data_IF_526501645067
#
_entry.id   IF_526501645067
#
_cell.length_a   1.000
_cell.length_b   1.000
_cell.length_c   1.000
_cell.angle_alpha   90.00
_cell.angle_beta   90.00
_cell.angle_gamma   90.00
#
_symmetry.space_group_name_H-M   'P 1'
#
loop_
_entity.id
_entity.type
_entity.pdbx_description
1 polymer ?
#
# COMPACT_ATOMS: atom_id res chain seq x y z
N UNK A 1 10.57 14.00 13.49
CA UNK A 1 9.74 13.86 13.62
C UNK A 1 9.74 12.60 12.68
N UNK A 2 9.13 11.36 13.51
CA UNK A 2 8.96 10.00 12.28
C UNK A 2 7.67 10.13 11.40
N UNK A 3 8.00 10.08 9.95
CA UNK A 3 7.00 10.24 9.28
C UNK A 3 6.70 8.73 8.75
N UNK A 4 5.15 8.37 8.95
CA UNK A 4 4.61 7.15 9.02
C UNK A 4 3.66 6.95 7.90
N UNK A 5 3.93 6.13 6.76
CA UNK A 5 2.60 5.87 5.98
C UNK A 5 2.55 4.19 6.17
N UNK A 6 0.87 3.85 5.59
CA UNK A 6 0.63 2.10 6.05
C UNK A 6 0.31 1.78 4.57
N UNK A 7 1.14 0.47 3.88
CA UNK A 7 1.19 0.07 3.03
C UNK A 7 0.39 -1.55 3.09
N UNK A 8 -0.45 -2.12 2.45
CA UNK A 8 -0.97 -3.14 1.85
C UNK A 8 -0.90 -3.33 0.31
N UNK A 9 -0.69 -4.53 0.45
CA UNK A 9 -0.53 -5.54 -1.64
C UNK A 9 -1.86 -6.19 -1.19
N UNK A 10 -2.76 -6.42 -1.78
CA UNK A 10 -3.36 -7.69 -1.74
C UNK A 10 -3.00 -8.03 -3.44
N UNK A 11 -2.79 -9.53 -3.36
CA UNK A 11 -1.88 -10.47 -4.71
C UNK A 11 -2.80 -11.55 -4.95
N UNK A 12 -3.23 -12.42 -6.14
CA UNK A 12 -3.59 -13.48 -6.34
C UNK A 12 -1.81 -14.26 -5.85
N UNK A 13 -1.92 -15.81 -5.99
CA UNK A 13 -1.35 -16.34 -5.16
C UNK A 13 0.13 -16.62 -6.02
N UNK A 14 -0.70 -16.62 -7.64
CA UNK A 14 1.00 -16.63 -8.43
C UNK A 14 1.68 -15.51 -8.89
N UNK A 15 1.32 -14.38 -7.71
CA UNK A 15 2.26 -13.22 -7.58
C UNK A 15 2.75 -12.79 -6.36
N UNK A 16 2.78 -14.13 -5.61
CA UNK A 16 3.67 -14.14 -4.33
C UNK A 16 5.16 -13.62 -4.34
N UNK A 17 5.46 -13.99 -5.47
CA UNK A 17 7.44 -13.92 -5.74
C UNK A 17 7.18 -12.42 -6.23
N UNK A 18 6.61 -11.99 -6.46
CA UNK A 18 6.42 -10.11 -7.38
C UNK A 18 6.17 -9.59 -5.88
N UNK A 19 5.03 -9.93 -5.08
CA UNK A 19 5.03 -9.26 -3.69
C UNK A 19 6.55 -9.15 -2.34
N UNK A 20 7.12 -10.39 -2.95
CA UNK A 20 8.13 -10.63 -1.69
C UNK A 20 9.09 -9.67 -2.39
N UNK A 21 9.35 -9.56 -3.98
CA UNK A 21 10.43 -8.72 -4.43
C UNK A 21 10.14 -7.15 -4.23
N UNK A 22 8.90 -6.98 -4.42
CA UNK A 22 8.09 -5.63 -4.14
C UNK A 22 8.69 -5.25 -2.52
N UNK A 23 8.26 -5.72 -1.38
CA UNK A 23 8.72 -5.70 -0.26
C UNK A 23 9.92 -5.88 0.13
N UNK A 24 10.73 -6.80 -0.70
CA UNK A 24 12.54 -6.48 -0.67
C UNK A 24 12.61 -5.13 -0.91
N UNK A 25 12.51 -4.92 -2.54
CA UNK A 25 12.80 -3.35 -2.71
C UNK A 25 12.07 -2.14 -1.55
N UNK A 26 11.37 -2.84 -1.29
CA UNK A 26 11.07 -1.57 0.19
C UNK A 26 12.03 -1.42 0.57
N UNK A 27 12.53 -2.32 1.25
CA UNK A 27 13.09 -2.31 2.46
C UNK A 27 14.91 -2.00 2.32
N UNK A 28 15.54 -2.32 1.23
CA UNK A 28 16.35 -1.60 0.50
C UNK A 28 16.79 -0.51 -0.51
N UNK A 29 15.81 -0.27 -1.39
CA UNK A 29 16.01 0.56 -2.19
C UNK A 29 15.59 1.33 -2.43
N UNK A 30 13.49 1.78 -1.95
CA UNK A 30 12.35 2.55 -2.07
C UNK A 30 13.03 3.76 -1.45
N UNK A 31 13.27 5.19 -2.06
CA UNK A 31 13.96 6.48 -1.73
C UNK A 31 12.71 6.50 -0.81
N UNK A 32 13.30 7.87 0.20
CA UNK A 32 12.80 8.57 1.04
C UNK A 32 12.46 9.86 0.50
N UNK A 33 11.27 10.63 1.58
CA UNK A 33 10.26 11.56 0.81
C UNK A 33 11.19 12.63 1.33
N UNK A 34 12.49 12.98 2.08
CA UNK A 34 13.48 13.54 2.26
C UNK A 34 14.39 14.32 1.86
N UNK A 35 14.93 14.94 1.20
CA UNK A 35 16.53 15.31 1.23
C UNK A 35 16.93 15.13 1.81
N UNK A 36 18.68 14.51 1.58
CA UNK A 36 19.21 14.32 2.48
C UNK A 36 19.30 13.02 3.97
N UNK A 37 18.19 12.48 3.83
CA UNK A 37 18.35 11.14 4.88
C UNK A 37 19.59 10.10 4.22
N UNK A 38 19.76 9.43 5.19
CA UNK A 38 20.44 8.37 4.72
C UNK A 38 19.88 7.51 3.64
N UNK A 39 20.53 6.95 2.72
CA UNK A 39 20.03 6.31 1.88
C UNK A 39 19.66 4.71 2.28
N UNK A 40 18.86 4.22 1.78
CA UNK A 40 18.57 2.78 2.82
C UNK A 40 16.69 2.62 2.05
N UNK A 41 15.82 1.49 2.01
CA UNK A 41 14.58 1.31 2.09
C UNK A 41 14.45 1.48 3.26
N UNK A 42 12.48 2.15 3.42
CA UNK A 42 11.86 2.53 4.54
C UNK A 42 11.23 1.59 5.30
N UNK A 43 11.52 0.10 5.13
CA UNK A 43 10.95 -1.10 5.78
C UNK A 43 10.09 -1.59 4.45
N UNK A 44 9.55 -2.74 5.50
CA UNK A 44 9.17 -3.95 4.15
C UNK A 44 7.35 -4.48 4.78
N UNK A 45 7.19 -4.96 4.13
CA UNK A 45 5.94 -5.81 4.27
C UNK A 45 5.97 -7.08 4.33
N UNK A 46 4.56 -7.81 5.47
CA UNK A 46 4.46 -9.20 5.77
C UNK A 46 3.56 -9.42 4.80
N UNK A 47 3.46 -11.27 4.79
CA UNK A 47 2.29 -11.82 4.64
C UNK A 47 1.42 -12.23 5.89
N UNK A 48 0.35 -11.57 5.82
CA UNK A 48 -0.78 -11.60 6.82
C UNK A 48 -1.83 -12.69 6.81
N UNK A 49 -1.96 -12.64 5.28
CA UNK A 49 -2.98 -14.31 5.23
C UNK A 49 -2.51 -15.74 5.65
N UNK A 50 -1.15 -15.90 5.92
CA UNK A 50 -0.33 -17.19 6.17
C UNK A 50 -0.76 -17.97 7.44
N UNK A 51 -0.15 -18.85 7.46
CA UNK A 51 -0.25 -19.70 8.52
C UNK A 51 -0.75 -19.28 10.06
N UNK A 52 -0.34 -18.15 10.43
CA UNK A 52 -0.36 -17.05 11.50
C UNK A 52 -1.74 -16.25 11.31
N UNK A 53 -2.42 -16.57 10.36
CA UNK A 53 -3.64 -15.15 10.00
C UNK A 53 -4.47 -15.74 11.50
N UNK A 54 -4.87 -13.95 11.50
CA UNK A 54 -5.75 -13.63 12.51
C UNK A 54 -6.95 -13.47 11.78
N UNK A 55 -7.08 -13.54 10.57
CA UNK A 55 -8.47 -13.07 9.82
C UNK A 55 -9.97 -14.07 10.54
N UNK A 56 -10.81 -13.09 10.66
CA UNK A 56 -12.16 -13.68 11.19
C UNK A 56 -13.09 -14.51 10.31
N UNK A 57 -13.31 -15.60 10.93
CA UNK A 57 -14.59 -16.29 10.27
C UNK A 57 -13.60 -17.60 10.52
N UNK A 58 -14.22 -19.01 9.70
CA UNK A 58 -14.01 -20.19 9.31
C UNK A 58 -13.73 -20.75 8.25
N UNK A 59 -12.74 -19.87 7.25
CA UNK A 59 -12.08 -20.25 6.16
C UNK A 59 -10.96 -19.11 6.04
N UNK A 60 -10.35 -19.51 5.00
CA UNK A 60 -8.84 -18.87 4.36
C UNK A 60 -9.26 -17.59 3.55
N UNK A 61 -8.25 -16.54 3.84
CA UNK A 61 -8.66 -15.42 2.86
C UNK A 61 -8.12 -16.25 1.46
N UNK A 62 -9.39 -15.57 0.48
CA UNK A 62 -8.66 -16.12 -0.90
C UNK A 62 -8.18 -15.35 -1.88
N UNK A 63 -7.17 -14.08 -0.95
CA UNK A 63 -6.08 -13.63 -1.28
C UNK A 63 -5.09 -13.48 -0.71
N UNK A 64 -3.87 -13.41 -1.00
CA UNK A 64 -2.49 -13.00 -0.05
C UNK A 64 -2.69 -11.58 0.10
N UNK A 65 -2.61 -11.46 1.46
CA UNK A 65 -2.42 -9.87 1.54
C UNK A 65 -1.14 -9.79 2.43
N UNK A 66 -0.10 -8.68 2.03
CA UNK A 66 1.70 -8.34 2.75
C UNK A 66 0.81 -6.83 3.41
N UNK A 67 1.26 -6.39 4.43
CA UNK A 67 0.83 -5.23 5.02
C UNK A 67 2.19 -4.74 5.90
N UNK A 68 2.58 -3.35 6.25
CA UNK A 68 3.41 -2.84 6.95
C UNK A 68 3.44 -1.61 7.01
N UNK A 69 3.94 -1.26 7.88
CA UNK A 69 4.21 0.83 8.51
C UNK A 69 5.73 1.15 7.47
N UNK A 70 6.12 1.61 7.14
CA UNK A 70 6.87 2.42 6.18
C UNK A 70 7.56 3.53 6.87
N UNK A 71 8.86 3.69 7.16
CA UNK A 71 9.33 5.25 7.47
C UNK A 71 10.02 6.36 6.81
N UNK A 72 9.10 7.02 6.43
CA UNK A 72 9.80 8.37 5.34
C UNK A 72 9.61 8.17 3.90
N UNK A 73 8.89 7.03 3.25
CA UNK A 73 8.45 6.24 2.25
C UNK A 73 8.07 7.57 1.47
N UNK A 74 8.83 7.49 0.35
CA UNK A 74 8.66 8.79 -0.97
C UNK A 74 6.99 7.43 -1.27
N UNK A 75 6.14 8.29 -0.88
CA UNK A 75 4.89 7.26 -1.58
C UNK A 75 4.60 6.86 -3.19
N UNK A 76 4.67 8.25 -3.86
CA UNK A 76 5.05 8.38 -5.28
C UNK A 76 6.14 7.53 -6.59
N UNK A 77 6.84 7.14 -5.48
CA UNK A 77 7.70 6.42 -6.15
C UNK A 77 7.29 4.79 -5.49
N UNK A 78 6.99 4.56 -4.38
CA UNK A 78 6.04 3.26 -4.25
C UNK A 78 5.22 3.11 -5.15
N UNK A 79 3.95 3.88 -5.72
CA UNK A 79 2.96 3.65 -6.43
C UNK A 79 3.63 3.71 -7.57
N UNK A 80 4.86 4.35 -8.14
CA UNK A 80 5.45 4.03 -9.16
C UNK A 80 5.87 2.40 -9.37
N UNK A 81 6.77 1.69 -8.73
CA UNK A 81 8.13 0.89 -8.35
C UNK A 81 6.68 -0.36 -8.80
N UNK A 82 5.43 -0.51 -7.98
CA UNK A 82 4.21 -1.19 -7.87
C UNK A 82 3.69 -1.37 -9.01
N UNK A 83 3.44 -0.32 -9.95
CA UNK A 83 2.84 -0.30 -11.30
C UNK A 83 3.96 -0.66 -12.54
N UNK A 84 5.49 -0.39 -12.16
CA UNK A 84 6.49 -1.29 -13.33
C UNK A 84 6.54 -2.73 -13.10
N UNK A 85 6.19 -3.68 -12.02
CA UNK A 85 6.07 -4.70 -11.55
C UNK A 85 5.27 -5.68 -12.71
N UNK A 86 6.14 -6.47 -13.38
CA UNK A 86 5.69 -7.49 -14.22
C UNK A 86 5.24 -8.54 -13.51
N UNK A 87 3.68 -8.11 -12.85
CA UNK A 87 2.48 -9.07 -12.19
C UNK A 87 2.00 -9.81 -13.46
N UNK A 88 1.81 -11.44 -12.98
CA UNK A 88 1.04 -12.48 -13.71
C UNK A 88 -0.29 -11.82 -14.19
N UNK A 89 -1.35 -11.55 -13.20
CA UNK A 89 -2.67 -11.12 -13.19
C UNK A 89 -2.41 -9.49 -12.55
N UNK A 90 -1.92 -8.60 -13.49
CA UNK A 90 -2.30 -7.00 -13.05
C UNK A 90 -3.47 -6.94 -12.94
N UNK A 91 -4.30 -7.11 -13.10
CA UNK A 91 -5.85 -6.52 -13.26
C UNK A 91 -6.49 -7.12 -11.78
N UNK A 92 -6.23 -7.62 -10.99
CA UNK A 92 -6.38 -8.24 -9.92
C UNK A 92 -5.33 -7.49 -8.51
N UNK A 93 -4.12 -6.90 -8.74
CA UNK A 93 -3.39 -6.49 -7.74
C UNK A 93 -4.07 -5.20 -7.03
N UNK A 94 -3.91 -5.01 -5.79
CA UNK A 94 -4.44 -3.67 -5.44
C UNK A 94 -3.20 -3.37 -4.52
N UNK A 95 -2.87 -2.25 -4.57
CA UNK A 95 -1.95 -1.68 -3.53
C UNK A 95 -2.40 -0.52 -2.88
N UNK A 96 -2.53 -0.61 -1.27
CA UNK A 96 -3.31 0.20 -0.41
C UNK A 96 -2.62 0.86 0.12
N UNK A 97 -2.38 2.41 0.14
CA UNK A 97 -1.73 3.07 0.58
C UNK A 97 -2.33 4.27 1.74
N UNK A 98 -1.80 4.82 2.47
CA UNK A 98 -2.57 5.40 3.64
C UNK A 98 -1.53 6.42 3.74
N UNK A 99 -0.64 7.62 3.72
CA UNK A 99 0.01 8.82 4.43
C UNK A 99 -0.15 8.58 6.05
N UNK A 100 0.83 9.76 5.97
CA UNK A 100 0.86 9.96 7.97
C UNK A 100 -0.28 10.99 7.94
N UNK A 101 -0.91 10.72 9.18
CA UNK A 101 -2.84 11.40 9.61
C UNK A 101 -3.65 11.01 8.13
N UNK A 102 -3.89 10.53 7.48
CA UNK A 102 -4.91 10.40 6.60
C UNK A 102 -5.73 9.13 6.77
N UNK A 103 -7.07 9.25 6.87
CA UNK A 103 -7.78 8.70 7.82
C UNK A 103 -8.56 7.13 7.13
N UNK A 104 -8.28 7.31 5.68
CA UNK A 104 -8.55 6.42 4.52
C UNK A 104 -7.48 5.87 3.75
N UNK A 105 -7.53 4.91 3.25
CA UNK A 105 -6.51 4.25 2.30
C UNK A 105 -7.02 4.50 1.10
N UNK A 106 -6.17 4.96 -0.14
CA UNK A 106 -6.11 5.25 -1.15
C UNK A 106 -5.75 3.94 -2.21
N UNK A 107 -6.90 3.26 -2.43
CA UNK A 107 -6.23 2.21 -3.89
C UNK A 107 -5.77 2.20 -4.83
N UNK A 108 -4.79 1.65 -5.29
CA UNK A 108 -4.18 1.68 -6.78
C UNK A 108 -4.54 0.67 -7.15
N UNK A 109 -4.53 0.64 -8.78
CA UNK A 109 -5.02 -0.89 -9.27
C UNK A 109 -4.39 -0.65 -10.90
N UNK A 110 -3.75 -1.76 -11.52
CA UNK A 110 -2.85 -1.46 -12.82
C UNK A 110 -5.22 -2.01 -13.62
N UNK A 111 -4.89 -1.10 -14.68
CA UNK A 111 -6.58 -0.66 -15.27
C UNK A 111 -6.07 -0.82 -16.67
N UNK A 112 -6.13 -1.26 -17.93
CA UNK A 112 -5.84 -1.27 -19.02
C UNK A 112 -4.39 -0.83 -19.41
N UNK A 113 -3.17 -1.74 -18.77
CA UNK A 113 -1.70 -1.20 -18.45
C UNK A 113 -1.24 0.23 -18.04
N UNK A 114 -2.77 1.07 -16.77
CA UNK A 114 -1.95 1.76 -16.55
C UNK A 114 -2.36 1.85 -15.07
N UNK A 115 -1.74 2.74 -14.21
CA UNK A 115 -1.96 2.62 -13.04
C UNK A 115 -3.23 3.45 -12.93
N UNK A 116 -4.33 3.61 -11.60
CA UNK A 116 -5.55 4.03 -11.43
C UNK A 116 -5.87 4.04 -10.06
N UNK A 117 -6.22 5.03 -9.13
CA UNK A 117 -6.91 5.41 -7.74
C UNK A 117 -8.04 5.25 -8.29
N UNK A 118 -8.19 4.76 -6.67
CA UNK A 118 -9.41 4.52 -6.84
C UNK A 118 -10.37 4.86 -5.87
N UNK A 119 -9.84 5.47 -4.54
CA UNK A 119 -10.83 5.89 -3.54
C UNK A 119 -11.03 7.61 -4.12
N UNK A 120 -11.47 8.46 -3.33
CA UNK A 120 -11.79 9.48 -3.60
C UNK A 120 -10.91 10.48 -2.95
N UNK A 121 -10.41 11.72 -4.37
CA UNK A 121 -9.61 12.81 -4.09
C UNK A 121 -9.69 13.97 -3.28
N UNK A 122 -11.04 14.18 -3.36
CA UNK A 122 -11.60 15.20 -2.22
C UNK A 122 -13.41 14.76 -1.68
N UNK A 123 -14.14 15.02 -0.79
CA UNK A 123 -13.37 15.60 0.62
C UNK A 123 -12.08 14.56 0.99
N UNK A 124 -10.92 15.62 1.91
CA UNK A 124 -10.62 14.96 2.52
C UNK A 124 -10.79 15.39 3.55
N UNK A 125 -9.66 15.08 4.71
CA UNK A 125 -10.00 15.36 6.12
C UNK A 125 -9.21 16.98 6.35
N UNK A 126 -9.09 17.60 5.26
CA UNK A 126 -8.86 19.01 5.43
C UNK A 126 -10.04 20.12 4.85
N UNK A 127 -11.22 19.03 4.65
CA UNK A 127 -12.00 19.59 3.88
C UNK A 127 -12.93 19.47 5.23
N UNK A 128 -13.66 20.57 5.33
CA UNK A 128 -15.04 20.94 6.17
C UNK A 128 -16.27 19.64 5.24
N UNK A 129 -16.21 19.31 4.34
CA UNK A 129 -17.38 18.75 3.67
C UNK A 129 -16.98 16.99 4.16
N UNK A 130 -15.81 16.69 4.70
CA UNK A 130 -15.88 15.28 4.70
C UNK A 130 -15.98 15.03 6.40
N UNK A 131 -16.22 16.19 7.07
CA UNK A 131 -16.55 15.59 8.91
C UNK A 131 -18.58 15.78 9.14
N UNK A 132 -18.68 14.95 9.52
CA UNK A 132 -20.50 15.23 9.16
C UNK A 132 -20.06 16.51 10.37
N UNK A 133 -21.55 17.40 9.99
CA UNK A 133 -22.10 18.03 10.87
C UNK A 133 -22.55 18.11 12.19
N UNK A 134 -22.06 18.62 13.01
CA UNK A 134 -22.25 18.53 14.34
C UNK A 134 -23.85 18.36 14.52
N UNK A 135 -24.55 16.84 14.55
CA UNK A 135 -25.96 16.93 14.59
C UNK A 135 -26.85 16.03 13.81
N UNK A 136 -26.30 15.24 13.19
CA UNK A 136 -26.98 14.06 12.73
C UNK A 136 -27.58 12.43 13.79
#
# INVERSE_FOLDING_TARGET
MSWVANVMLSVGSEDRLNAEAFSGWLDNDCPRRELGMRPGGCGNLRLITAAGNQWGGHKNPECEVFAGALNHADLAAVVQHFGSLAWHNPHVVQLFVMDQEELFFRVWMIRNGALRQYAPSSPDEEDDEFWPTAGS
#
